data_IF_462221302606
#
_entry.id   IF_462221302606
#
_cell.length_a   1.000
_cell.length_b   1.000
_cell.length_c   1.000
_cell.angle_alpha   90.00
_cell.angle_beta   90.00
_cell.angle_gamma   90.00
#
_symmetry.space_group_name_H-M   'P 1'
#
loop_
_entity.id
_entity.type
_entity.pdbx_description
1 polymer ?
#
# COMPACT_ATOMS: atom_id res chain seq x y z
N UNK A 1 -7.54 9.00 8.69
CA UNK A 1 -6.73 8.16 7.91
C UNK A 1 -6.47 7.87 6.53
N UNK A 2 -7.23 8.67 5.92
CA UNK A 2 -7.34 8.63 4.67
C UNK A 2 -5.93 8.99 3.51
N UNK A 3 -4.79 9.94 4.42
CA UNK A 3 -3.91 10.59 4.10
C UNK A 3 -2.41 10.03 5.61
N UNK A 4 -2.04 9.01 5.00
CA UNK A 4 -1.16 8.36 6.03
C UNK A 4 0.42 9.47 6.17
N UNK A 5 0.91 9.97 4.45
CA UNK A 5 1.56 11.04 4.47
C UNK A 5 1.72 12.19 5.34
N UNK A 6 0.44 12.69 5.89
CA UNK A 6 0.37 13.61 7.20
C UNK A 6 0.83 13.24 8.26
N UNK A 7 1.44 11.66 8.61
CA UNK A 7 1.69 11.79 9.66
C UNK A 7 2.84 12.35 9.90
N UNK A 8 3.31 12.92 10.61
CA UNK A 8 4.49 13.83 10.91
C UNK A 8 4.87 13.11 12.23
N UNK A 9 6.08 13.93 12.80
CA UNK A 9 6.88 13.40 13.92
C UNK A 9 6.02 14.23 15.20
N UNK A 10 5.03 15.17 14.99
CA UNK A 10 3.90 15.68 16.22
C UNK A 10 2.66 14.61 16.41
N UNK A 11 1.95 14.44 15.06
CA UNK A 11 1.40 12.97 14.80
C UNK A 11 1.90 12.07 15.59
N UNK A 12 3.18 11.80 15.29
CA UNK A 12 3.04 10.44 15.76
C UNK A 12 3.36 10.18 17.38
N UNK A 13 4.12 11.55 18.09
CA UNK A 13 3.96 11.76 18.97
C UNK A 13 2.40 11.62 20.07
N UNK A 14 1.43 12.58 19.49
CA UNK A 14 0.35 12.31 20.27
C UNK A 14 -0.16 10.87 19.95
N UNK A 15 -0.71 10.26 18.55
CA UNK A 15 -0.39 8.41 18.98
C UNK A 15 0.07 7.72 19.07
N UNK A 16 1.37 8.10 19.76
CA UNK A 16 2.31 7.41 20.78
C UNK A 16 1.83 7.30 22.29
N UNK A 17 1.68 8.87 22.57
CA UNK A 17 1.00 9.48 23.96
C UNK A 17 -0.64 8.67 24.09
N UNK A 18 -1.46 8.58 23.37
CA UNK A 18 -2.51 8.63 23.13
C UNK A 18 -2.85 6.79 23.29
N UNK A 19 -2.35 5.94 22.56
CA UNK A 19 -2.46 4.67 22.53
C UNK A 19 -1.45 4.13 23.68
N UNK A 20 -0.41 4.58 24.62
CA UNK A 20 0.62 4.29 25.68
C UNK A 20 1.78 3.32 24.84
N UNK A 21 2.13 3.40 23.54
CA UNK A 21 2.86 2.76 22.99
C UNK A 21 4.00 3.81 22.90
N UNK A 22 5.38 3.06 21.90
CA UNK A 22 6.46 3.95 21.43
C UNK A 22 6.53 4.66 20.52
N UNK A 23 6.88 6.18 20.15
CA UNK A 23 6.66 6.23 18.83
C UNK A 23 7.43 5.35 17.77
N UNK A 24 8.32 4.60 17.91
CA UNK A 24 8.83 3.26 17.52
C UNK A 24 8.27 2.84 17.15
N UNK A 25 7.17 2.42 17.72
CA UNK A 25 5.86 1.21 17.74
C UNK A 25 5.12 1.61 16.52
N UNK A 26 5.07 3.09 16.65
CA UNK A 26 4.15 4.02 15.56
C UNK A 26 4.61 3.82 14.47
N UNK A 27 5.97 3.87 14.73
CA UNK A 27 6.61 4.15 13.11
C UNK A 27 6.53 2.66 12.41
N UNK A 28 6.48 1.48 13.36
CA UNK A 28 6.83 0.06 12.42
C UNK A 28 5.78 -0.44 12.01
N UNK A 29 4.48 0.22 12.95
CA UNK A 29 3.17 -0.33 12.12
C UNK A 29 3.03 0.80 10.76
N UNK A 30 3.13 1.75 10.85
CA UNK A 30 3.41 2.89 9.41
C UNK A 30 3.88 2.30 8.42
N UNK A 31 5.20 1.65 8.61
CA UNK A 31 6.08 1.16 7.69
C UNK A 31 5.04 0.07 6.80
N UNK A 32 4.58 -1.08 7.56
CA UNK A 32 4.39 -2.24 7.16
C UNK A 32 2.52 -1.63 6.43
N UNK A 33 2.11 -0.63 6.77
CA UNK A 33 0.80 -0.42 6.22
C UNK A 33 1.52 0.18 4.83
N UNK A 34 2.41 1.44 4.84
CA UNK A 34 2.61 1.61 3.44
C UNK A 34 3.54 0.30 2.23
N UNK A 35 3.87 -0.45 2.72
CA UNK A 35 4.48 -1.92 2.32
C UNK A 35 2.76 -2.25 1.70
N UNK A 36 2.35 -3.13 2.78
CA UNK A 36 0.95 -3.26 2.02
C UNK A 36 -0.30 -2.35 0.85
N UNK A 37 0.10 -0.55 1.44
CA UNK A 37 -0.51 -0.38 0.48
C UNK A 37 0.30 0.05 -0.88
N UNK A 38 1.65 -0.56 -1.49
CA UNK A 38 2.44 -0.67 -2.02
C UNK A 38 1.59 -1.75 -3.04
N UNK A 39 1.68 -2.75 -2.23
CA UNK A 39 1.49 -3.95 -2.61
C UNK A 39 -0.25 -4.28 -3.43
N UNK A 40 -1.30 -3.14 -2.76
CA UNK A 40 -2.70 -3.38 -2.65
C UNK A 40 -2.56 -2.56 -4.16
N UNK A 41 -1.41 -1.11 -4.58
CA UNK A 41 -1.90 -0.40 -5.32
C UNK A 41 -1.06 -1.01 -6.72
N UNK A 42 -0.08 -2.24 -6.49
CA UNK A 42 0.80 -2.69 -7.55
C UNK A 42 -0.50 -3.73 -8.15
N UNK A 43 -1.22 -4.69 -6.85
CA UNK A 43 -2.44 -5.71 -7.66
C UNK A 43 -3.43 -4.84 -8.12
N UNK A 44 -4.13 -3.60 -7.43
CA UNK A 44 -5.11 -2.86 -8.03
C UNK A 44 -4.82 -2.09 -9.53
N UNK A 45 -3.52 -1.49 -9.89
CA UNK A 45 -2.56 -1.10 -11.10
C UNK A 45 -2.83 -2.43 -12.71
N UNK A 46 -2.95 -3.51 -11.87
CA UNK A 46 -3.21 -4.55 -12.62
C UNK A 46 -1.98 -5.58 -12.87
N UNK A 47 -1.67 -5.31 -11.52
CA UNK A 47 -0.80 -7.41 -11.29
C UNK A 47 -1.51 -8.33 -12.64
N UNK A 48 -2.25 -8.59 -12.07
CA UNK A 48 -3.03 -9.68 -13.09
C UNK A 48 -3.41 -9.10 -14.64
N UNK A 49 -3.80 -7.96 -14.35
CA UNK A 49 -5.07 -7.46 -15.62
C UNK A 49 -4.19 -7.20 -16.64
N UNK A 50 -2.60 -6.93 -16.15
CA UNK A 50 -1.68 -6.22 -17.35
C UNK A 50 -0.50 -7.50 -17.61
N UNK A 51 -0.36 -8.25 -17.30
CA UNK A 51 0.10 -9.54 -17.24
C UNK A 51 -0.76 -10.26 -18.15
N UNK A 52 -2.49 -10.06 -17.97
CA UNK A 52 -3.42 -10.99 -18.79
C UNK A 52 -3.83 -10.38 -20.26
N UNK A 53 -3.75 -8.95 -19.90
CA UNK A 53 -3.55 -8.36 -21.30
C UNK A 53 -2.02 -8.23 -21.89
N UNK A 54 -1.33 -8.18 -21.63
CA UNK A 54 0.46 -8.81 -21.88
C UNK A 54 0.25 -10.41 -22.88
N UNK A 55 -0.34 -11.28 -21.98
CA UNK A 55 -0.45 -12.46 -23.05
C UNK A 55 -1.49 -12.41 -23.61
N UNK A 56 -2.74 -12.29 -23.12
CA UNK A 56 -3.86 -12.00 -24.36
C UNK A 56 -3.34 -11.71 -25.95
N UNK A 57 -2.58 -10.30 -25.73
CA UNK A 57 -1.57 -9.31 -26.96
C UNK A 57 -0.88 -10.48 -27.65
N UNK A 58 -0.12 -11.93 -26.76
CA UNK A 58 0.89 -12.71 -27.54
C UNK A 58 0.13 -13.85 -27.58
N UNK A 59 -1.47 -14.36 -27.42
CA UNK A 59 -1.81 -15.61 -28.26
C UNK A 59 -2.76 -15.03 -29.15
N UNK A 60 -2.59 -15.76 -30.38
CA UNK A 60 -2.92 -15.11 -31.48
C UNK A 60 -3.87 -16.34 -31.81
N UNK A 61 -5.26 -15.81 -31.67
CA UNK A 61 -6.79 -16.64 -32.12
C UNK A 61 -7.64 -16.16 -30.89
N UNK A 62 -7.21 -15.58 -29.88
CA UNK A 62 -8.06 -15.30 -29.26
C UNK A 62 -9.05 -13.89 -29.15
N UNK A 63 -9.70 -13.85 -29.71
CA UNK A 63 -10.70 -12.85 -30.08
C UNK A 63 -11.81 -13.26 -30.47
N UNK A 64 -13.46 -12.74 -29.85
CA UNK A 64 -14.23 -12.91 -30.38
C UNK A 64 -14.50 -11.93 -31.69
#
# INVERSE_FOLDING_TARGET
RRKPELIKATRKKRIAMGSGVQVQDVNRVLNQFEEMQKMMKMFSKGGLGKLMRGMAGKIPGLRP
#
